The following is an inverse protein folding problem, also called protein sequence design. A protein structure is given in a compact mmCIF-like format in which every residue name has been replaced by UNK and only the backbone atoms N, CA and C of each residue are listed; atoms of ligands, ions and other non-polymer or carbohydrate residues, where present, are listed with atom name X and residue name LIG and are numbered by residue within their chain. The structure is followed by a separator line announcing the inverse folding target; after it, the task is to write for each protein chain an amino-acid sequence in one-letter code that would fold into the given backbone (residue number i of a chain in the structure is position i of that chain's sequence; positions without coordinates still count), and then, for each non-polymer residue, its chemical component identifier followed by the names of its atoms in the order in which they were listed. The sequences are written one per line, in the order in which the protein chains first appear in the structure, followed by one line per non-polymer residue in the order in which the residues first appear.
data_IF_148937721181
#
_entry.id   IF_148937721181
#
_cell.length_a   1.000
_cell.length_b   1.000
_cell.length_c   1.000
_cell.angle_alpha   90.00
_cell.angle_beta   90.00
_cell.angle_gamma   90.00
#
_symmetry.space_group_name_H-M   'P 1'
#
loop_
_entity.id
_entity.type
_entity.pdbx_description
1 polymer ?
#
# COMPACT_ATOMS: atom_id res chain seq x y z
N UNK A 1 3.76 -5.08 19.68
CA UNK A 1 4.19 -6.14 18.95
C UNK A 1 3.64 -7.41 18.82
N UNK A 2 2.81 -7.39 17.92
CA UNK A 2 1.79 -9.06 17.80
C UNK A 2 2.66 -10.17 18.17
N UNK A 3 4.26 -10.31 16.93
CA UNK A 3 4.87 -11.41 17.49
C UNK A 3 5.52 -11.94 18.67
N UNK A 4 5.44 -10.55 19.42
CA UNK A 4 6.37 -11.05 21.10
C UNK A 4 5.30 -11.50 21.58
N UNK A 5 3.67 -11.34 21.27
CA UNK A 5 2.88 -12.08 22.12
C UNK A 5 2.13 -12.88 22.12
N UNK A 6 2.70 -14.13 20.81
CA UNK A 6 2.45 -15.24 20.64
C UNK A 6 3.61 -16.08 21.18
N UNK A 7 3.08 -17.40 21.42
CA UNK A 7 4.12 -18.34 22.04
C UNK A 7 5.59 -18.62 21.24
N UNK A 8 6.99 -18.18 21.77
CA UNK A 8 7.47 -18.63 20.98
C UNK A 8 7.70 -19.48 19.66
N UNK A 9 7.56 -20.95 20.32
CA UNK A 9 6.96 -22.18 19.87
C UNK A 9 6.80 -22.23 18.80
N UNK A 10 5.74 -21.27 18.48
CA UNK A 10 4.98 -20.93 17.12
C UNK A 10 5.65 -19.89 16.24
N UNK A 11 6.29 -19.65 17.13
CA UNK A 11 6.76 -18.14 15.95
C UNK A 11 8.12 -17.97 15.87
N UNK A 12 8.63 -17.94 16.32
CA UNK A 12 10.19 -18.09 16.63
C UNK A 12 11.11 -18.50 14.95
N UNK A 13 11.67 -17.67 14.18
CA UNK A 13 12.22 -17.99 13.26
C UNK A 13 11.24 -18.46 12.28
N UNK A 14 9.73 -17.96 11.98
CA UNK A 14 9.03 -17.92 11.05
C UNK A 14 9.26 -16.65 10.73
N UNK A 15 8.67 -16.78 8.77
CA UNK A 15 8.80 -15.85 7.94
C UNK A 15 7.28 -15.62 7.79
N UNK A 16 6.80 -14.37 7.70
CA UNK A 16 5.73 -13.86 7.57
C UNK A 16 5.47 -13.16 6.38
N UNK A 17 4.66 -13.02 5.67
CA UNK A 17 3.90 -12.16 4.42
C UNK A 17 3.15 -11.73 5.12
N UNK A 18 3.78 -9.93 4.97
CA UNK A 18 2.51 -8.64 5.70
C UNK A 18 2.06 -7.80 4.43
N UNK A 19 0.44 -6.96 4.09
CA UNK A 19 0.04 -6.80 3.07
C UNK A 19 -1.64 -6.38 3.66
N UNK A 20 -2.27 -6.42 2.60
CA UNK A 20 -3.55 -6.29 2.76
C UNK A 20 -4.26 -7.21 2.10
N UNK A 21 -3.89 -8.20 2.13
CA UNK A 21 -4.77 -9.98 1.27
C UNK A 21 -5.77 -9.39 -0.23
N UNK A 22 -5.07 -8.26 -0.49
CA UNK A 22 -5.77 -7.83 -1.83
C UNK A 22 -4.83 -7.34 -2.82
N UNK A 23 -4.66 -7.51 -4.07
CA UNK A 23 -4.65 -7.18 -5.24
C UNK A 23 -5.46 -6.17 -5.95
N UNK A 24 -4.51 -4.95 -6.39
CA UNK A 24 -4.80 -3.69 -7.42
C UNK A 24 -4.33 -3.63 -8.39
N UNK A 25 -4.98 -3.89 -9.72
CA UNK A 25 -3.91 -3.78 -10.49
C UNK A 25 -3.53 -2.08 -11.09
N UNK A 26 -2.85 -2.15 -12.00
CA UNK A 26 -2.24 -0.83 -12.27
C UNK A 26 -3.10 0.38 -13.19
N UNK A 27 -4.28 0.07 -13.72
CA UNK A 27 -4.77 0.78 -14.08
C UNK A 27 -6.06 0.97 -13.24
N UNK A 28 -6.60 0.18 -12.18
CA UNK A 28 -7.56 0.64 -11.13
C UNK A 28 -6.73 1.87 -9.87
N UNK A 29 -5.87 1.40 -9.78
CA UNK A 29 -4.76 2.75 -9.21
C UNK A 29 -4.72 3.93 -10.02
N UNK A 30 -4.32 3.83 -11.03
CA UNK A 30 -4.29 4.81 -12.04
C UNK A 30 -5.74 5.50 -11.74
N UNK A 31 -6.47 5.00 -12.00
CA UNK A 31 -8.48 5.32 -12.01
C UNK A 31 -8.32 6.15 -10.84
N UNK A 32 -7.93 5.27 -9.39
CA UNK A 32 -8.30 5.75 -7.94
C UNK A 32 -7.67 7.00 -7.77
N UNK A 33 -6.35 7.23 -8.33
CA UNK A 33 -5.17 8.55 -8.08
C UNK A 33 -5.91 9.64 -8.99
N UNK A 34 -6.51 9.24 -10.21
CA UNK A 34 -7.02 10.77 -10.92
C UNK A 34 -8.42 11.08 -10.25
N UNK A 35 -9.28 9.90 -9.73
CA UNK A 35 -10.46 10.74 -8.77
C UNK A 35 -9.85 11.25 -7.51
N UNK A 36 -8.96 10.61 -6.72
CA UNK A 36 -8.76 11.32 -5.31
C UNK A 36 -8.19 12.65 -5.38
N UNK A 37 -7.18 13.09 -7.05
CA UNK A 37 -6.60 14.00 -6.89
C UNK A 37 -7.62 15.29 -8.40
N UNK A 38 -8.39 14.52 -8.29
CA UNK A 38 -9.26 15.48 -9.79
C UNK A 38 -8.33 15.81 -10.76
N UNK A 39 -7.76 15.12 -11.37
CA UNK A 39 -6.54 15.33 -12.67
C UNK A 39 -6.63 14.84 -13.45
N UNK A 40 -7.38 15.03 -14.50
CA UNK A 40 -7.43 14.31 -15.77
C UNK A 40 -6.89 14.13 -16.43
N UNK A 41 -5.76 12.97 -16.48
CA UNK A 41 -4.49 12.62 -17.39
C UNK A 41 -4.91 11.40 -17.76
N UNK A 42 -4.88 11.37 -19.18
CA UNK A 42 -4.64 9.78 -20.05
C UNK A 42 -3.22 8.86 -19.74
N UNK A 43 -3.59 7.81 -19.14
CA UNK A 43 -2.29 6.81 -18.99
C UNK A 43 -1.60 6.87 -20.01
N UNK A 44 -0.01 7.21 -20.02
CA UNK A 44 0.71 6.61 -21.23
C UNK A 44 0.85 5.19 -21.12
N UNK A 45 1.04 4.29 -21.64
CA UNK A 45 1.31 3.15 -22.01
C UNK A 45 3.00 3.04 -22.67
N UNK A 46 3.74 2.43 -21.46
CA UNK A 46 5.03 1.53 -22.30
C UNK A 46 5.05 0.57 -22.47
N UNK A 47 6.09 0.02 -22.93
CA UNK A 47 6.47 -1.71 -22.98
C UNK A 47 6.94 -2.05 -21.33
N UNK A 48 6.32 -3.12 -21.19
CA UNK A 48 6.80 -4.33 -19.94
C UNK A 48 8.34 -4.39 -19.65
N UNK A 49 8.52 -4.11 -18.58
CA UNK A 49 9.99 -3.88 -18.14
C UNK A 49 10.41 -5.74 -17.93
N UNK A 50 11.68 -5.91 -18.55
CA UNK A 50 12.23 -7.44 -18.01
C UNK A 50 12.54 -7.75 -17.09
N UNK A 51 11.79 -9.06 -16.79
CA UNK A 51 11.89 -9.42 -15.50
C UNK A 51 10.30 -8.68 -14.17
N UNK A 52 9.49 -8.04 -14.96
CA UNK A 52 8.46 -7.42 -14.79
C UNK A 52 7.60 -8.21 -13.71
N UNK A 53 7.15 -8.65 -12.29
CA UNK A 53 6.21 -9.26 -11.73
C UNK A 53 4.67 -8.61 -12.29
N UNK A 54 4.02 -9.61 -12.84
CA UNK A 54 2.52 -9.16 -13.71
C UNK A 54 1.63 -8.98 -12.43
N UNK A 55 1.62 -10.21 -11.65
CA UNK A 55 0.75 -10.21 -10.56
C UNK A 55 1.25 -10.74 -9.54
N UNK A 56 0.99 -9.82 -8.42
CA UNK A 56 1.55 -9.85 -6.67
C UNK A 56 0.19 -10.00 -5.96
N UNK A 57 -0.01 -11.19 -5.27
CA UNK A 57 -0.60 -11.07 -3.94
C UNK A 57 -0.10 -11.87 -2.77
N UNK A 58 0.25 -11.26 -1.50
CA UNK A 58 0.57 -11.28 -0.25
C UNK A 58 -0.68 -12.06 -0.07
N UNK A 59 -0.39 -13.50 0.56
CA UNK A 59 -1.28 -14.19 1.31
C UNK A 59 -0.52 -14.29 2.81
N UNK A 60 -1.53 -13.09 3.57
CA UNK A 60 -1.65 -13.03 5.06
C UNK A 60 -2.17 -14.36 5.99
N UNK A 61 -2.53 -15.49 5.39
CA UNK A 61 -3.36 -16.13 6.01
C UNK A 61 -2.07 -16.54 7.45
N UNK A 62 -1.33 -17.22 7.20
CA UNK A 62 0.14 -17.64 8.40
C UNK A 62 0.29 -16.74 9.19
N UNK A 63 -0.34 -15.11 9.04
CA UNK A 63 0.02 -14.14 10.16
C UNK A 63 -1.68 -14.06 10.57
N UNK A 64 -2.49 -13.99 9.99
CA UNK A 64 -3.33 -13.82 10.54
C UNK A 64 -3.67 -15.44 12.12
N UNK A 65 -3.20 -16.69 11.40
CA UNK A 65 -3.36 -17.45 12.03
C UNK A 65 -2.31 -17.50 13.50
N UNK A 66 -1.24 -17.26 13.02
CA UNK A 66 0.07 -17.42 14.03
C UNK A 66 0.43 -16.44 15.30
N UNK A 67 -0.28 -14.87 14.84
CA UNK A 67 -0.26 -13.83 15.14
C UNK A 67 -1.45 -12.83 15.32
N UNK A 68 -2.26 -13.42 14.75
CA UNK A 68 -2.90 -12.65 14.73
C UNK A 68 -3.58 -11.26 13.93
N UNK A 69 -2.45 -11.42 12.96
CA UNK A 69 -2.42 -9.96 12.26
C UNK A 69 -3.80 -9.88 11.35
N UNK A 70 -4.43 -8.76 11.49
CA UNK A 70 -5.34 -8.28 10.43
C UNK A 70 -5.04 -7.06 10.32
N UNK A 71 -4.93 -6.50 8.72
CA UNK A 71 -4.70 -4.72 8.13
C UNK A 71 -6.09 -3.69 9.03
N UNK A 72 -5.37 -2.83 9.77
CA UNK A 72 -6.57 -2.01 10.45
C UNK A 72 -6.63 -0.94 8.91
N UNK A 73 -6.10 -0.72 8.51
CA UNK A 73 -6.57 -0.09 6.72
C UNK A 73 -6.58 -0.94 5.82
N UNK A 74 -7.77 -0.14 5.27
CA UNK A 74 -7.79 -0.82 3.89
C UNK A 74 -7.01 0.12 2.91
N UNK A 75 -6.90 -0.63 1.91
CA UNK A 75 -6.23 -0.01 0.55
C UNK A 75 -6.79 1.08 0.56
N UNK A 76 -8.10 1.46 -0.15
CA UNK A 76 -8.68 2.90 -0.48
C UNK A 76 -8.33 4.16 0.76
N UNK A 77 -8.64 3.49 2.12
CA UNK A 77 -8.29 4.46 3.17
C UNK A 77 -6.65 4.56 2.85
N UNK A 78 -6.06 4.06 2.76
CA UNK A 78 -4.27 4.03 2.58
C UNK A 78 -4.16 5.07 1.53
N UNK A 79 -4.79 5.01 0.33
CA UNK A 79 -4.62 5.30 -0.80
C UNK A 79 -5.45 7.44 -0.86
N UNK A 80 -6.42 7.09 0.26
CA UNK A 80 -6.70 8.65 0.69
C UNK A 80 -5.69 9.22 1.71
N UNK A 81 -5.02 8.68 2.73
CA UNK A 81 -4.22 9.36 3.85
C UNK A 81 -3.39 9.56 2.36
N UNK A 82 -2.56 8.89 1.93
CA UNK A 82 -1.84 9.29 1.15
C UNK A 82 -1.65 10.23 0.19
N UNK A 83 -2.68 10.58 -0.45
CA UNK A 83 -2.89 11.61 -1.47
C UNK A 83 -3.02 12.75 -0.22
N UNK A 84 -3.75 12.97 0.58
CA UNK A 84 -4.02 14.09 1.43
C UNK A 84 -2.45 14.48 2.01
N UNK A 85 -1.64 13.30 2.76
CA UNK A 85 -0.56 13.72 2.74
C UNK A 85 0.66 14.42 1.76
N UNK A 86 0.46 13.94 -0.07
CA UNK A 86 1.53 15.09 -0.57
C UNK A 86 0.58 16.17 -1.18
N UNK A 87 -0.73 16.64 -0.60
CA UNK A 87 -1.29 17.66 -0.60
C UNK A 87 -0.74 18.86 0.52
N UNK A 88 -0.44 18.47 1.50
CA UNK A 88 -0.21 18.94 2.66
C UNK A 88 1.65 19.08 2.45
N UNK A 89 2.16 18.44 2.08
CA UNK A 89 3.51 18.71 2.22
C UNK A 89 3.71 19.44 0.59
N UNK A 90 2.84 19.62 -0.20
CA UNK A 90 2.94 20.58 -1.62
C UNK A 90 2.37 21.95 -1.10
N UNK A 91 1.49 22.30 -0.12
CA UNK A 91 1.41 23.31 0.52
C UNK A 91 2.34 23.99 1.62
N UNK A 92 3.06 23.13 2.18
CA UNK A 92 4.16 23.64 3.05
C UNK A 92 5.60 23.96 2.00
N UNK A 93 6.24 23.32 1.00
CA UNK A 93 7.05 23.66 0.26
C UNK A 93 6.74 25.02 -0.33
N UNK A 94 5.37 25.19 -0.91
CA UNK A 94 4.80 26.22 -1.12
C UNK A 94 4.98 27.61 -0.14
N UNK A 95 4.73 27.37 0.82
CA UNK A 95 4.81 28.80 1.83
C UNK A 95 6.17 28.99 2.06
N UNK A 96 7.42 27.80 2.22
CA UNK A 96 8.87 27.82 2.10
C UNK A 96 9.30 28.60 1.19
N UNK A 97 9.05 28.60 0.40
CA UNK A 97 9.61 29.27 -1.36
C UNK A 97 9.10 30.43 -1.23
N UNK A 98 8.03 30.79 -0.60
CA UNK A 98 7.14 32.19 -0.75
C UNK A 98 8.05 33.17 0.46
N UNK A 99 8.71 32.74 1.69
CA UNK A 99 8.84 33.54 2.40
C UNK A 99 10.86 33.27 2.30
#
# INVERSE_FOLDING_TARGET
MLAARAPAARVAGQVFNVGCAQSVSINDLWDRIQTLTGVPVLPKRGEGRPGEITNSLASIDKARELVGYEPSVDFDEGLRQTVAYYRARRRERRRVRAA
#
